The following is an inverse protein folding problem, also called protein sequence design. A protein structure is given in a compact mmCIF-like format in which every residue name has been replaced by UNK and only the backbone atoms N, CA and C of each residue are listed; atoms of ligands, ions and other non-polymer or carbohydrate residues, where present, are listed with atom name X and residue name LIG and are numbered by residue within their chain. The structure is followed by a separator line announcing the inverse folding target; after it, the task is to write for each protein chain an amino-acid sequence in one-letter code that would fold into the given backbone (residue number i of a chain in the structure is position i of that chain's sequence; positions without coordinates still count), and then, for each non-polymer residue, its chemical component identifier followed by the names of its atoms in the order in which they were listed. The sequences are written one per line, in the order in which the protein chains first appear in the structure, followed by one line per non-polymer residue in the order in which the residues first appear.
data_IF_251955766588
#
_entry.id   IF_251955766588
#
_cell.length_a   1.000
_cell.length_b   1.000
_cell.length_c   1.000
_cell.angle_alpha   90.00
_cell.angle_beta   90.00
_cell.angle_gamma   90.00
#
_symmetry.space_group_name_H-M   'P 1'
#
loop_
_entity.id
_entity.type
_entity.pdbx_description
1 polymer ?
#
# COMPACT_ATOMS: atom_id res chain seq x y z
N UNK A 1 -16.08 -10.71 -10.87
CA UNK A 1 -15.86 -11.71 -9.75
C UNK A 1 -15.14 -11.31 -8.67
N UNK A 2 -14.64 -10.90 -7.50
CA UNK A 2 -13.93 -10.51 -6.77
C UNK A 2 -12.85 -12.29 -6.48
N UNK A 3 -11.43 -12.14 -6.80
CA UNK A 3 -10.92 -13.57 -6.28
C UNK A 3 -9.91 -12.86 -5.15
N UNK A 4 -9.85 -13.15 -4.36
CA UNK A 4 -8.90 -13.23 -2.77
C UNK A 4 -7.51 -13.82 -3.54
N UNK A 5 -6.73 -12.89 -3.21
CA UNK A 5 -5.35 -13.87 -3.08
C UNK A 5 -4.04 -13.23 -2.77
N UNK A 6 -3.14 -13.95 -2.60
CA UNK A 6 -1.42 -13.31 -1.65
C UNK A 6 -1.43 -11.96 -3.18
N UNK A 7 -0.77 -10.88 -2.12
CA UNK A 7 -0.26 -9.71 -3.09
C UNK A 7 0.62 -9.84 -3.47
N UNK A 8 2.18 -10.73 -3.59
CA UNK A 8 3.25 -11.12 -3.97
C UNK A 8 3.21 -11.38 -5.19
N UNK A 9 1.99 -13.11 -5.56
CA UNK A 9 1.68 -13.19 -6.76
C UNK A 9 0.57 -12.70 -7.73
N UNK A 10 -0.46 -11.43 -7.46
CA UNK A 10 -1.14 -10.69 -8.20
C UNK A 10 -0.59 -10.44 -9.29
N UNK A 11 -0.10 -9.93 -9.78
CA UNK A 11 1.29 -9.54 -11.09
C UNK A 11 1.21 -10.72 -11.73
N UNK A 12 1.55 -11.90 -10.96
CA UNK A 12 1.84 -13.31 -12.08
C UNK A 12 0.45 -13.93 -12.61
N UNK A 13 -0.61 -13.81 -11.39
CA UNK A 13 -1.72 -14.09 -11.82
C UNK A 13 -2.45 -12.95 -13.19
N UNK A 14 -2.44 -12.22 -12.71
CA UNK A 14 -2.62 -10.79 -14.33
C UNK A 14 -2.44 -11.02 -15.61
N UNK A 15 -0.57 -11.60 -15.40
CA UNK A 15 0.33 -11.86 -16.83
C UNK A 15 -0.44 -13.37 -17.17
N UNK A 16 -0.62 -14.21 -16.08
CA UNK A 16 -1.11 -15.63 -16.68
C UNK A 16 -3.08 -16.17 -17.07
N UNK A 17 -3.23 -14.60 -16.98
CA UNK A 17 -4.89 -14.50 -17.23
C UNK A 17 -5.89 -15.66 -16.15
N UNK A 18 -5.02 -15.36 -15.02
CA UNK A 18 -5.91 -16.24 -13.63
C UNK A 18 -7.06 -14.93 -13.30
N UNK A 19 -6.69 -13.34 -13.39
CA UNK A 19 -7.51 -12.54 -13.32
C UNK A 19 -7.48 -11.91 -14.34
N UNK A 20 -8.69 -10.88 -14.94
CA UNK A 20 -8.79 -10.01 -15.75
C UNK A 20 -7.75 -8.47 -15.07
N UNK A 21 -8.09 -7.84 -13.88
CA UNK A 21 -7.39 -6.86 -13.24
C UNK A 21 -7.19 -6.71 -12.29
N UNK A 22 -6.43 -5.68 -11.42
CA UNK A 22 -6.33 -5.54 -10.24
C UNK A 22 -7.10 -4.14 -9.55
N UNK A 23 -7.94 -4.33 -9.04
CA UNK A 23 -8.39 -2.87 -8.76
C UNK A 23 -8.17 -3.04 -7.15
N UNK A 24 -6.59 -2.55 -6.80
CA UNK A 24 -7.06 -3.07 -5.20
C UNK A 24 -5.80 -2.07 -4.16
N UNK A 25 -6.17 -1.09 -4.93
CA UNK A 25 -4.74 0.23 -4.21
C UNK A 25 -3.73 -0.72 -4.79
N UNK A 26 -3.29 -0.60 -6.01
CA UNK A 26 -1.95 -0.43 -6.49
C UNK A 26 -1.28 0.42 -6.99
N UNK A 27 -0.21 0.59 -6.25
CA UNK A 27 0.62 1.75 -6.46
C UNK A 27 1.14 1.73 -7.89
N UNK A 28 1.17 2.58 -8.76
CA UNK A 28 1.66 2.90 -10.34
C UNK A 28 3.22 2.84 -9.81
N UNK A 29 3.80 2.22 -10.31
CA UNK A 29 5.59 2.68 -10.03
C UNK A 29 5.95 1.84 -11.61
N UNK A 30 7.53 2.02 -12.09
CA UNK A 30 8.01 2.05 -13.46
C UNK A 30 8.46 0.63 -13.20
N UNK A 31 8.67 0.19 -12.13
CA UNK A 31 8.87 -1.83 -12.37
C UNK A 31 7.59 -2.12 -13.28
N UNK A 32 6.44 -2.51 -12.44
CA UNK A 32 5.20 -2.59 -12.18
C UNK A 32 4.81 -2.43 -14.11
N UNK A 33 5.10 -1.26 -14.32
CA UNK A 33 4.40 -0.86 -15.61
C UNK A 33 5.10 -1.70 -16.86
N UNK A 34 6.05 -1.98 -16.28
CA UNK A 34 7.10 -2.89 -17.39
C UNK A 34 6.57 -4.04 -17.49
N UNK A 35 5.49 -4.26 -16.55
CA UNK A 35 4.72 -5.60 -16.75
C UNK A 35 3.01 -5.60 -17.08
N UNK A 36 2.53 -4.65 -16.51
CA UNK A 36 1.27 -4.79 -16.56
C UNK A 36 1.22 -3.02 -17.54
N UNK A 37 -0.34 -2.61 -17.31
CA UNK A 37 -0.62 -1.15 -17.79
C UNK A 37 -1.60 -0.94 -16.83
N UNK A 38 -1.66 0.17 -16.85
CA UNK A 38 -2.55 0.62 -15.53
C UNK A 38 -3.04 1.56 -16.14
N UNK A 39 -4.71 1.72 -15.54
CA UNK A 39 -5.48 3.05 -15.77
C UNK A 39 -4.78 4.51 -14.86
N UNK A 40 -5.46 5.53 -15.63
CA UNK A 40 -5.24 7.15 -15.22
C UNK A 40 -5.22 7.06 -13.72
N UNK A 41 -4.68 7.74 -13.15
CA UNK A 41 -4.88 7.12 -11.12
C UNK A 41 -5.92 7.79 -10.87
N UNK A 42 -6.13 6.85 -9.85
CA UNK A 42 -7.82 7.63 -9.38
C UNK A 42 -7.57 8.12 -7.53
N UNK A 43 -6.23 7.47 -7.39
CA UNK A 43 -6.18 7.92 -5.75
C UNK A 43 -4.31 8.12 -5.63
N UNK A 44 -4.51 8.90 -4.75
CA UNK A 44 -2.84 9.30 -4.44
C UNK A 44 -2.82 8.80 -2.56
N UNK A 45 -1.67 8.49 -2.66
CA UNK A 45 -1.68 7.95 -1.10
C UNK A 45 -0.20 8.05 -0.28
N UNK A 46 -0.72 8.05 0.98
CA UNK A 46 0.90 8.72 1.78
C UNK A 46 1.53 7.22 2.46
N UNK A 47 2.75 6.85 2.13
CA UNK A 47 3.35 5.69 3.02
C UNK A 47 3.69 6.46 4.36
N UNK A 48 3.38 5.44 5.69
CA UNK A 48 3.12 5.79 7.15
C UNK A 48 4.50 5.05 8.16
N UNK A 49 4.72 4.94 8.75
CA UNK A 49 5.07 4.52 9.54
C UNK A 49 4.11 4.70 11.06
N UNK A 50 3.82 3.17 11.44
CA UNK A 50 2.88 2.97 12.08
C UNK A 50 3.56 2.29 13.65
N UNK A 51 3.57 2.88 14.74
CA UNK A 51 3.93 2.16 16.14
C UNK A 51 3.30 2.03 17.23
N UNK A 52 2.96 1.27 18.18
CA UNK A 52 2.52 1.51 19.46
C UNK A 52 2.03 2.76 20.09
N UNK A 53 0.64 2.74 20.42
CA UNK A 53 0.46 4.34 21.22
C UNK A 53 0.76 4.65 22.01
N UNK A 54 1.94 4.34 22.49
CA UNK A 54 2.46 4.94 23.90
C UNK A 54 4.29 5.00 23.20
N UNK A 55 4.40 4.30 21.91
CA UNK A 55 6.13 4.76 21.17
C UNK A 55 6.06 6.30 21.13
N UNK A 56 7.75 7.01 21.42
CA UNK A 56 7.95 8.09 21.20
C UNK A 56 8.86 7.89 19.77
N UNK A 57 9.14 7.23 18.87
CA UNK A 57 9.71 6.98 17.71
C UNK A 57 9.01 7.88 16.69
N UNK A 58 10.04 8.51 16.07
CA UNK A 58 9.68 9.37 15.34
C UNK A 58 10.21 9.09 13.55
N UNK A 59 9.95 9.41 12.74
CA UNK A 59 10.20 8.44 11.23
C UNK A 59 11.95 8.70 11.35
N UNK A 60 12.39 9.64 11.70
CA UNK A 60 14.17 9.75 11.51
C UNK A 60 14.65 8.89 12.52
N UNK A 61 14.26 8.56 13.87
CA UNK A 61 14.38 7.05 15.00
C UNK A 61 14.14 5.82 14.15
N UNK A 62 13.37 5.53 13.53
CA UNK A 62 12.94 4.63 12.55
C UNK A 62 14.10 4.49 11.58
N UNK A 63 14.40 5.25 11.27
CA UNK A 63 15.92 5.19 10.08
C UNK A 63 17.07 4.80 10.26
N UNK A 64 17.08 6.00 11.41
CA UNK A 64 18.45 5.94 11.91
C UNK A 64 19.07 4.76 13.35
N UNK A 65 17.73 4.01 13.91
CA UNK A 65 17.97 2.90 14.81
C UNK A 65 17.51 1.22 14.43
N UNK A 66 18.31 0.88 15.34
CA UNK A 66 18.15 -0.61 15.26
C UNK A 66 17.06 -1.07 15.89
N UNK A 67 15.59 -0.96 14.77
CA UNK A 67 14.07 -1.52 15.01
C UNK A 67 14.04 -2.25 14.25
N UNK A 68 13.35 -3.42 14.59
CA UNK A 68 12.23 -4.15 13.38
C UNK A 68 11.57 -3.57 12.84
N UNK A 69 11.40 -3.51 11.59
CA UNK A 69 10.66 -2.36 10.70
C UNK A 69 9.73 -3.69 9.96
N UNK A 70 8.53 -3.94 10.17
CA UNK A 70 7.79 -5.21 9.47
C UNK A 70 6.80 -4.38 8.24
N UNK A 71 7.06 -4.91 7.40
CA UNK A 71 6.27 -4.19 5.76
C UNK A 71 5.66 -5.76 5.23
N UNK A 72 4.13 -5.56 4.33
CA UNK A 72 3.89 -6.57 3.55
C UNK A 72 4.93 -6.53 2.27
N UNK A 73 4.93 -8.10 2.27
CA UNK A 73 5.92 -8.33 0.66
C UNK A 73 5.20 -8.13 -0.63
N UNK A 74 6.07 -7.60 -1.55
CA UNK A 74 5.29 -7.30 -2.72
C UNK A 74 5.07 -5.78 -3.10
N UNK A 75 4.80 -4.70 -1.82
CA UNK A 75 4.11 -3.99 -2.05
C UNK A 75 5.35 -2.86 -2.71
N UNK A 76 4.56 -1.77 -2.87
CA UNK A 76 5.93 -0.64 -3.00
C UNK A 76 7.03 -0.03 -2.19
N UNK A 77 5.98 0.11 -0.74
CA UNK A 77 6.40 0.97 0.30
C UNK A 77 7.73 -0.40 0.68
N UNK A 78 7.30 -1.73 0.75
CA UNK A 78 8.28 -3.00 0.96
C UNK A 78 9.84 -2.66 0.04
N UNK A 79 9.80 -2.66 -1.38
CA UNK A 79 10.83 -2.31 -2.11
C UNK A 79 11.66 -0.92 -1.62
N UNK A 80 11.00 -0.06 -1.84
CA UNK A 80 11.40 1.25 -2.17
C UNK A 80 12.34 0.77 -0.40
N UNK A 81 11.83 0.97 0.65
CA UNK A 81 12.23 1.08 1.97
C UNK A 81 13.55 -0.21 2.00
N UNK A 82 13.52 -1.42 1.73
CA UNK A 82 14.67 -2.46 0.82
C UNK A 82 15.78 -1.91 0.03
N UNK A 83 15.30 -0.87 -0.75
CA UNK A 83 16.39 -0.50 -1.76
C UNK A 83 17.20 0.56 -1.13
N UNK A 84 16.53 1.60 -0.24
CA UNK A 84 16.86 2.61 0.46
C UNK A 84 17.78 2.33 1.95
N UNK A 85 17.59 0.83 2.70
CA UNK A 85 18.25 -0.05 3.30
C UNK A 85 19.48 -0.28 2.99
N UNK A 86 19.48 -0.52 1.77
CA UNK A 86 20.99 -0.64 0.50
C UNK A 86 21.66 0.58 0.33
N UNK A 87 20.53 1.23 -0.09
CA UNK A 87 21.72 2.42 -0.87
C UNK A 87 22.34 3.31 0.20
N UNK A 88 21.25 3.94 1.62
CA UNK A 88 21.99 4.44 2.42
C UNK A 88 22.45 3.89 4.00
N UNK A 89 22.61 2.37 3.86
CA UNK A 89 23.11 1.46 5.21
C UNK A 89 22.26 1.98 6.26
N UNK A 90 20.80 1.93 6.30
CA UNK A 90 20.56 2.03 7.34
C UNK A 90 19.98 0.71 8.35
N UNK A 91 20.08 0.57 9.59
CA UNK A 91 20.29 -0.39 10.73
C UNK A 91 19.14 -1.02 11.53
N UNK A 92 17.90 -0.89 10.75
CA UNK A 92 16.68 -1.42 11.21
C UNK A 92 16.91 -2.87 10.06
N UNK A 93 16.13 -3.51 10.66
CA UNK A 93 15.69 -4.93 10.24
C UNK A 93 14.41 -4.97 9.60
N UNK A 94 14.23 -5.65 8.87
CA UNK A 94 13.27 -6.02 7.86
C UNK A 94 12.95 -7.44 7.81
N UNK A 95 11.06 -7.26 8.34
CA UNK A 95 10.36 -8.18 8.33
C UNK A 95 9.28 -7.94 7.37
N UNK A 96 8.93 -9.21 6.80
CA UNK A 96 7.84 -9.46 5.67
C UNK A 96 6.70 -10.33 6.09
N UNK A 97 5.79 -9.76 5.49
CA UNK A 97 4.18 -10.00 6.28
C UNK A 97 3.66 -10.33 4.77
N UNK A 98 2.82 -10.96 4.62
CA UNK A 98 1.60 -11.55 3.77
C UNK A 98 0.67 -10.92 3.91
N UNK A 99 0.09 -9.77 4.60
CA UNK A 99 -0.57 -9.01 5.12
C UNK A 99 0.07 -7.78 5.64
N UNK A 100 -0.99 -6.42 5.54
CA UNK A 100 -0.77 -5.25 6.46
C UNK A 100 -0.85 -5.78 8.11
N UNK A 101 -2.33 -6.10 8.33
CA UNK A 101 -2.94 -6.77 9.31
C UNK A 101 -2.45 -7.94 10.22
N UNK A 102 -1.58 -8.51 9.29
CA UNK A 102 -0.32 -9.21 10.25
C UNK A 102 0.70 -8.64 10.49
N UNK A 103 1.07 -7.51 9.92
CA UNK A 103 2.26 -6.44 10.61
C UNK A 103 1.93 -5.99 11.97
N UNK A 104 0.51 -5.26 11.79
CA UNK A 104 -0.21 -4.56 12.83
C UNK A 104 -0.21 -5.92 14.12
N UNK A 105 -0.73 -7.07 14.57
CA UNK A 105 -0.64 -7.93 14.95
C UNK A 105 0.73 -8.21 16.19
N UNK A 106 1.89 -8.34 14.56
CA UNK A 106 2.81 -8.08 15.11
C UNK A 106 3.83 -6.86 16.13
N UNK A 107 3.22 -6.05 15.44
CA UNK A 107 3.05 -4.85 15.87
C UNK A 107 2.62 -4.44 17.62
N UNK A 108 1.61 -4.88 18.04
CA UNK A 108 0.82 -4.47 18.78
C UNK A 108 1.73 -6.04 20.13
N UNK A 109 1.55 -7.09 19.54
CA UNK A 109 2.77 -7.73 20.19
C UNK A 109 4.12 -7.56 20.64
N UNK A 110 4.58 -6.22 20.50
CA UNK A 110 6.39 -6.33 20.21
C UNK A 110 6.93 -7.40 19.80
N UNK A 111 6.70 -7.87 18.74
CA UNK A 111 7.59 -8.78 17.77
C UNK A 111 8.59 -7.66 16.91
N UNK A 112 7.60 -7.16 16.54
CA UNK A 112 8.52 -5.77 15.66
C UNK A 112 8.25 -4.33 16.45
N UNK A 113 8.94 -3.20 16.11
CA UNK A 113 8.57 -2.12 16.74
C UNK A 113 7.70 -0.85 15.86
N UNK A 114 8.29 -0.96 14.79
CA UNK A 114 7.61 -0.49 13.54
C UNK A 114 6.99 -1.00 12.22
N UNK A 115 5.52 -0.67 12.24
CA UNK A 115 5.02 -1.15 10.66
C UNK A 115 4.97 -0.07 9.79
N UNK A 116 5.88 -0.34 8.43
CA UNK A 116 5.40 0.49 7.27
C UNK A 116 4.28 0.14 6.63
N UNK A 117 3.80 0.78 6.13
CA UNK A 117 2.26 0.74 5.35
C UNK A 117 1.87 1.88 4.34
N UNK A 118 0.97 1.63 3.19
CA UNK A 118 -0.46 2.86 3.21
C UNK A 118 -0.83 3.31 4.14
N UNK A 119 -1.34 4.72 4.17
CA UNK A 119 -1.66 5.37 5.27
C UNK A 119 -3.43 4.69 5.48
N UNK A 120 -3.99 4.11 4.41
CA UNK A 120 -5.28 3.65 4.57
C UNK A 120 -5.51 2.06 5.39
N UNK A 121 -4.69 1.46 5.13
CA UNK A 121 -4.83 0.05 6.23
C UNK A 121 -4.47 0.82 8.00
N UNK A 122 -3.72 1.80 7.75
CA UNK A 122 -3.13 2.23 9.32
C UNK A 122 -4.16 2.92 9.72
N UNK A 123 -4.77 3.82 8.77
CA UNK A 123 -6.24 4.39 9.46
C UNK A 123 -7.60 3.28 9.86
N UNK A 124 -7.44 2.30 9.01
CA UNK A 124 -8.35 1.48 9.41
C UNK A 124 -7.66 0.90 10.95
N UNK A 125 -6.62 0.33 10.93
CA UNK A 125 -6.04 -0.27 12.23
C UNK A 125 -6.82 0.96 13.38
N UNK A 126 -6.35 2.19 13.23
CA UNK A 126 -6.61 2.92 14.13
C UNK A 126 -8.20 3.16 14.41
N UNK A 127 -8.67 3.58 13.52
CA UNK A 127 -10.51 3.61 13.84
C UNK A 127 -10.77 2.41 14.32
N UNK A 128 -10.39 0.80 14.51
CA UNK A 128 -11.01 -0.24 14.81
C UNK A 128 -10.42 -0.29 16.36
N UNK A 129 -10.09 0.93 17.05
CA UNK A 129 -9.19 1.13 17.89
C UNK A 129 -7.96 0.17 18.49
N UNK A 130 -7.22 -0.36 17.64
CA UNK A 130 -5.80 -0.76 17.87
C UNK A 130 -5.18 0.61 18.69
N UNK A 131 -4.51 -0.18 19.95
CA UNK A 131 -3.62 0.79 20.15
C UNK A 131 -2.23 0.83 19.45
N UNK A 132 -2.61 1.79 18.23
CA UNK A 132 -1.27 2.06 17.44
C UNK A 132 -1.55 3.46 16.67
N UNK A 133 -0.56 3.91 16.50
CA UNK A 133 -0.84 5.65 16.04
C UNK A 133 0.69 5.56 14.79
N UNK A 134 0.41 6.76 13.61
CA UNK A 134 0.74 6.97 12.99
C UNK A 134 1.88 7.96 13.37
N UNK A 135 3.67 7.36 13.43
CA UNK A 135 4.75 8.37 13.72
C UNK A 135 5.00 9.48 12.84
N UNK A 136 4.59 9.67 11.48
CA UNK A 136 4.58 10.46 10.20
C UNK A 136 4.96 9.36 9.15
N UNK A 137 5.06 10.39 8.18
CA UNK A 137 5.20 9.85 6.81
C UNK A 137 6.34 9.49 6.22
N UNK A 138 6.89 8.72 5.60
CA UNK A 138 7.91 8.73 4.67
C UNK A 138 7.80 8.70 3.10
N UNK A 139 8.77 9.10 2.23
CA UNK A 139 8.93 8.98 1.26
C UNK A 139 7.99 10.01 0.44
N UNK A 140 7.71 9.98 -1.02
CA UNK A 140 6.70 10.83 -1.74
C UNK A 140 5.40 9.80 -1.92
N UNK A 141 4.31 10.28 -1.53
CA UNK A 141 2.85 9.89 -1.77
C UNK A 141 2.64 9.10 -3.16
N UNK A 142 2.29 7.82 -3.22
CA UNK A 142 2.37 7.86 -4.01
C UNK A 142 1.13 7.39 -4.91
N UNK A 143 0.71 6.77 -6.43
CA UNK A 143 -0.89 6.87 -7.30
C UNK A 143 -1.37 5.48 -7.40
N UNK A 144 -2.20 5.54 -6.81
CA UNK A 144 -3.16 4.08 -7.40
C UNK A 144 -3.67 4.20 -8.64
N UNK A 145 -3.58 3.08 -9.55
CA UNK A 145 -4.38 2.71 -10.72
C UNK A 145 -4.33 1.05 -10.81
N UNK A 146 -5.58 0.79 -11.47
CA UNK A 146 -6.02 -0.16 -11.68
C UNK A 146 -5.35 -0.67 -12.54
N UNK A 147 -4.55 -1.65 -12.45
CA UNK A 147 -4.04 -2.96 -13.18
C UNK A 147 -4.07 -3.68 -13.97
N UNK A 148 -3.66 -3.79 -15.46
CA UNK A 148 -4.49 -4.87 -16.32
C UNK A 148 -3.50 -5.50 -17.44
N UNK A 149 -3.85 -6.39 -18.38
CA UNK A 149 -2.48 -7.01 -19.18
C UNK A 149 -2.71 -5.88 -19.72
N UNK A 150 -0.95 -5.83 -20.09
CA UNK A 150 -0.61 -4.49 -21.37
C UNK A 150 -0.83 -5.46 -23.06
N UNK A 151 -1.67 -3.82 -23.50
CA UNK A 151 -2.58 -4.33 -24.97
C UNK A 151 -3.46 -4.72 -24.95
N UNK A 152 -4.75 -5.05 -23.83
CA UNK A 152 -5.91 -5.06 -23.03
C UNK A 152 -6.07 -3.49 -23.53
N UNK A 153 -6.62 -2.81 -24.87
CA UNK A 153 -7.18 -1.38 -24.89
C UNK A 153 -8.52 -1.06 -24.68
N UNK A 154 -9.38 -2.15 -24.56
CA UNK A 154 -10.92 -2.46 -24.48
C UNK A 154 -11.11 -1.97 -23.44
N UNK A 155 -10.59 -3.01 -22.66
CA UNK A 155 -10.67 -2.53 -20.76
C UNK A 155 -9.95 -1.56 -20.55
N UNK A 156 -8.96 -1.10 -20.99
CA UNK A 156 -8.38 -0.20 -20.54
C UNK A 156 -9.06 1.39 -20.38
N UNK A 157 -10.24 1.27 -21.85
CA UNK A 157 -10.64 2.79 -22.22
C UNK A 157 -11.95 2.18 -21.10
N UNK A 158 -12.11 1.00 -20.79
CA UNK A 158 -13.70 1.26 -19.84
C UNK A 158 -13.38 1.49 -18.63
N UNK A 159 -12.10 1.41 -17.99
CA UNK A 159 -12.01 1.30 -16.77
C UNK A 159 -11.73 2.82 -16.96
N UNK A 160 -10.74 3.60 -17.27
CA UNK A 160 -10.39 5.21 -17.62
C UNK A 160 -12.17 5.78 -18.10
N UNK A 161 -12.73 5.69 -18.67
CA UNK A 161 -14.28 6.30 -18.79
C UNK A 161 -15.06 5.87 -17.48
N UNK A 162 -14.91 4.54 -17.17
CA UNK A 162 -15.57 4.64 -15.84
C UNK A 162 -15.05 5.22 -14.78
N UNK A 163 -13.90 5.35 -14.20
CA UNK A 163 -13.74 5.98 -12.88
C UNK A 163 -13.40 7.50 -13.29
N UNK A 164 -13.42 8.51 -14.84
CA UNK A 164 -13.52 9.61 -14.98
C UNK A 164 -15.23 9.99 -14.85
N UNK A 165 -16.23 9.02 -14.74
CA UNK A 165 -17.40 9.57 -14.85
C UNK A 165 -17.56 9.52 -13.52
N UNK A 166 -16.94 7.96 -12.59
CA UNK A 166 -17.15 8.27 -11.37
C UNK A 166 -16.56 9.12 -10.62
N UNK A 167 -15.53 9.55 -10.80
CA UNK A 167 -14.62 10.30 -10.14
C UNK A 167 -15.63 11.72 -10.02
N UNK A 168 -16.42 12.48 -11.43
CA UNK A 168 -17.16 13.41 -11.54
C UNK A 168 -18.62 13.85 -11.24
N UNK A 169 -18.34 12.39 -10.56
CA UNK A 169 -20.30 12.13 -9.57
C UNK A 169 -20.06 12.11 -8.30
N UNK A 170 -21.19 13.15 -7.66
CA UNK A 170 -21.15 13.34 -6.40
C UNK A 170 -20.77 12.10 -5.23
N UNK A 171 -21.40 11.25 -5.78
CA UNK A 171 -21.17 9.77 -5.49
C UNK A 171 -19.87 9.24 -4.92
N UNK A 172 -19.02 10.11 -5.67
CA UNK A 172 -17.48 9.45 -5.34
C UNK A 172 -17.31 10.19 -3.68
N UNK A 173 -17.71 11.51 -3.46
CA UNK A 173 -17.53 11.74 -2.04
C UNK A 173 -18.20 11.05 -1.21
N UNK A 174 -19.26 10.66 -1.27
CA UNK A 174 -19.95 9.58 -0.56
C UNK A 174 -19.17 8.47 0.07
N UNK A 175 -18.45 8.00 -1.06
CA UNK A 175 -17.86 6.65 -1.00
C UNK A 175 -16.55 6.87 -0.40
N UNK A 176 -15.76 8.11 -0.48
CA UNK A 176 -14.40 8.50 0.35
C UNK A 176 -15.20 8.63 1.60
N UNK A 177 -16.24 9.31 2.10
CA UNK A 177 -16.98 9.88 3.45
C UNK A 177 -17.17 8.19 4.40
N UNK A 178 -18.00 7.49 3.53
CA UNK A 178 -18.07 6.04 4.17
C UNK A 178 -16.82 5.18 4.31
N UNK A 179 -15.75 5.30 3.49
CA UNK A 179 -14.94 3.86 3.79
C UNK A 179 -13.81 4.46 4.03
N UNK A 180 -12.94 6.02 3.92
CA UNK A 180 -11.99 6.82 3.81
C UNK A 180 -12.08 7.64 5.43
N UNK A 181 -13.28 7.80 5.75
CA UNK A 181 -13.69 8.41 7.04
C UNK A 181 -12.90 9.97 7.06
N UNK A 182 -12.93 10.16 5.64
CA UNK A 182 -12.50 12.05 4.85
C UNK A 182 -13.27 12.95 4.71
#
# INVERSE_FOLDING_TARGET
THKPMAWDGIIPALVAKQIDMVDSGMSITPERAKVVEFSDPYWTVSRVFLVPANSTLTPQDVLTKKVKLGVQRGTSEANAIKQEQQEKGYPFELRFYESAPLAVEDLLNGRIDVAMMDELPADDAISKGRAVKKAGTHGEPDKFGVAMRKGDKDLHKLINDGYKKLMADPYWQELQKKYLNK
#
